data_IF_834961110363
#
_entry.id   IF_834961110363
#
_cell.length_a   1.000
_cell.length_b   1.000
_cell.length_c   1.000
_cell.angle_alpha   90.00
_cell.angle_beta   90.00
_cell.angle_gamma   90.00
#
_symmetry.space_group_name_H-M   'P 1'
#
loop_
_entity.id
_entity.type
_entity.pdbx_description
1 polymer ?
2 non-polymer ?
3 non-polymer ?
4 water ?
#
# COMPACT_ATOMS: atom_id res chain seq x y z
N UNK A 1 31.95 -14.92 4.71
CA UNK A 1 30.88 -15.50 3.83
C UNK A 1 29.56 -14.79 4.13
N UNK A 2 29.02 -14.89 5.36
CA UNK A 2 27.78 -14.17 5.78
C UNK A 2 28.03 -12.65 5.64
N UNK A 3 26.98 -11.87 5.37
CA UNK A 3 27.07 -10.43 5.09
C UNK A 3 27.52 -9.66 6.33
N UNK A 4 27.28 -10.20 7.53
CA UNK A 4 27.62 -9.53 8.82
C UNK A 4 28.98 -9.98 9.34
N UNK A 5 29.75 -10.75 8.55
CA UNK A 5 31.04 -11.38 8.92
C UNK A 5 31.96 -10.38 9.64
N UNK A 6 32.15 -9.18 9.06
CA UNK A 6 33.14 -8.18 9.50
C UNK A 6 32.57 -7.27 10.59
N UNK A 7 31.30 -7.43 10.96
CA UNK A 7 30.65 -6.62 12.01
C UNK A 7 31.08 -7.15 13.39
N UNK A 8 31.29 -6.24 14.33
CA UNK A 8 31.52 -6.55 15.77
C UNK A 8 30.16 -6.84 16.43
N UNK A 9 30.14 -7.54 17.59
CA UNK A 9 28.90 -7.96 18.23
C UNK A 9 27.88 -6.84 18.48
N UNK A 10 28.35 -5.65 18.89
CA UNK A 10 27.50 -4.47 19.17
C UNK A 10 26.87 -3.95 17.87
N UNK A 11 27.61 -4.00 16.75
CA UNK A 11 27.15 -3.56 15.41
C UNK A 11 26.11 -4.56 14.87
N UNK A 12 26.37 -5.85 15.05
CA UNK A 12 25.47 -6.98 14.70
C UNK A 12 24.18 -6.87 15.52
N UNK A 13 24.29 -6.53 16.81
CA UNK A 13 23.18 -6.40 17.79
C UNK A 13 22.19 -5.31 17.37
N UNK A 14 22.68 -4.17 16.88
CA UNK A 14 21.85 -3.03 16.41
C UNK A 14 20.89 -3.52 15.31
N UNK A 15 21.40 -4.27 14.33
CA UNK A 15 20.64 -4.82 13.18
C UNK A 15 19.63 -5.87 13.66
N UNK A 16 20.01 -6.74 14.60
CA UNK A 16 19.11 -7.79 15.16
C UNK A 16 17.94 -7.11 15.91
N UNK A 17 18.20 -6.03 16.65
CA UNK A 17 17.15 -5.23 17.34
C UNK A 17 16.23 -4.61 16.27
N UNK A 18 16.83 -3.97 15.26
CA UNK A 18 16.09 -3.21 14.22
C UNK A 18 15.09 -4.15 13.51
N UNK A 19 15.52 -5.38 13.21
CA UNK A 19 14.79 -6.36 12.35
C UNK A 19 14.00 -7.38 13.18
N UNK A 20 13.84 -7.15 14.48
CA UNK A 20 13.02 -8.00 15.38
C UNK A 20 11.53 -7.66 15.17
N UNK A 21 10.91 -8.16 14.09
CA UNK A 21 9.61 -7.63 13.62
C UNK A 21 8.57 -8.75 13.39
N UNK A 22 8.91 -10.02 13.68
CA UNK A 22 7.99 -11.16 13.45
C UNK A 22 6.70 -10.98 14.26
N UNK A 23 5.54 -11.12 13.60
CA UNK A 23 4.21 -10.94 14.23
C UNK A 23 3.21 -11.85 13.53
N UNK A 24 2.54 -12.70 14.30
CA UNK A 24 1.39 -13.53 13.85
C UNK A 24 0.13 -12.70 14.00
N UNK A 25 -0.70 -12.64 12.97
CA UNK A 25 -1.97 -11.88 13.00
C UNK A 25 -3.14 -12.84 13.07
N UNK A 26 -4.23 -12.46 13.78
CA UNK A 26 -5.31 -13.40 14.10
C UNK A 26 -6.09 -13.86 12.87
N UNK A 27 -6.50 -15.13 12.91
CA UNK A 27 -7.80 -15.59 12.37
C UNK A 27 -7.83 -15.65 10.85
N UNK A 28 -9.00 -15.42 10.23
CA UNK A 28 -9.19 -15.72 8.81
C UNK A 28 -8.28 -14.89 7.89
N UNK A 29 -8.07 -15.41 6.68
CA UNK A 29 -7.34 -14.81 5.53
C UNK A 29 -8.09 -13.57 5.03
N UNK A 30 -7.42 -12.71 4.25
CA UNK A 30 -7.96 -11.38 3.84
C UNK A 30 -9.38 -11.52 3.29
N UNK A 31 -9.61 -12.31 2.24
CA UNK A 31 -10.93 -12.39 1.57
C UNK A 31 -12.01 -12.88 2.54
N UNK A 32 -11.70 -13.82 3.43
CA UNK A 32 -12.63 -14.36 4.46
C UNK A 32 -13.00 -13.24 5.43
N UNK A 33 -12.05 -12.39 5.84
CA UNK A 33 -12.34 -11.26 6.74
C UNK A 33 -13.25 -10.27 6.02
N UNK A 34 -13.00 -10.01 4.74
CA UNK A 34 -13.85 -9.11 3.92
C UNK A 34 -15.27 -9.67 3.86
N UNK A 35 -15.40 -10.98 3.65
CA UNK A 35 -16.74 -11.65 3.56
C UNK A 35 -17.45 -11.55 4.90
N UNK A 36 -16.75 -11.80 6.02
CA UNK A 36 -17.29 -11.72 7.39
C UNK A 36 -17.84 -10.31 7.65
N UNK A 37 -17.08 -9.27 7.30
CA UNK A 37 -17.50 -7.85 7.50
C UNK A 37 -18.81 -7.60 6.75
N UNK A 38 -18.91 -8.04 5.49
CA UNK A 38 -20.08 -7.80 4.63
C UNK A 38 -21.32 -8.42 5.27
N UNK A 39 -21.15 -9.55 5.97
CA UNK A 39 -22.28 -10.33 6.55
C UNK A 39 -22.62 -9.79 7.94
N UNK A 40 -21.69 -9.12 8.64
CA UNK A 40 -21.93 -8.58 10.00
C UNK A 40 -22.30 -7.09 9.92
N UNK A 41 -21.89 -6.37 8.87
CA UNK A 41 -22.17 -4.91 8.72
C UNK A 41 -22.76 -4.62 7.34
N UNK A 42 -23.78 -5.37 6.85
CA UNK A 42 -24.24 -5.23 5.47
C UNK A 42 -24.79 -3.84 5.15
N UNK A 43 -25.35 -3.15 6.16
CA UNK A 43 -26.01 -1.83 5.98
C UNK A 43 -24.99 -0.68 6.00
N UNK A 44 -23.76 -0.90 6.45
CA UNK A 44 -22.75 0.18 6.57
C UNK A 44 -22.31 0.62 5.17
N UNK A 45 -21.90 1.90 5.00
CA UNK A 45 -21.36 2.37 3.73
C UNK A 45 -19.93 1.82 3.54
N UNK A 46 -19.70 1.11 2.42
CA UNK A 46 -18.43 0.43 2.09
C UNK A 46 -17.59 1.31 1.16
N UNK A 47 -18.22 1.97 0.18
CA UNK A 47 -17.47 2.87 -0.71
C UNK A 47 -18.35 4.08 -1.05
N UNK A 48 -17.73 5.25 -0.93
CA UNK A 48 -18.28 6.56 -1.33
C UNK A 48 -17.40 7.05 -2.46
N UNK A 49 -17.85 6.84 -3.69
CA UNK A 49 -17.13 7.22 -4.92
C UNK A 49 -17.82 8.47 -5.50
N UNK A 50 -17.33 8.97 -6.64
CA UNK A 50 -17.79 10.28 -7.18
C UNK A 50 -19.26 10.18 -7.63
N UNK A 51 -19.75 8.99 -7.94
CA UNK A 51 -21.13 8.81 -8.48
C UNK A 51 -22.06 8.15 -7.44
N UNK A 52 -21.68 8.11 -6.16
CA UNK A 52 -22.60 7.68 -5.10
C UNK A 52 -21.98 6.69 -4.12
N UNK A 53 -22.82 6.04 -3.33
CA UNK A 53 -22.41 5.25 -2.14
C UNK A 53 -23.03 3.86 -2.23
N UNK A 54 -22.23 2.83 -1.96
CA UNK A 54 -22.68 1.43 -1.84
C UNK A 54 -22.52 0.97 -0.41
N UNK A 55 -23.56 0.32 0.11
CA UNK A 55 -23.47 -0.50 1.34
C UNK A 55 -22.50 -1.65 1.10
N UNK A 56 -22.11 -2.33 2.17
CA UNK A 56 -21.37 -3.61 2.09
C UNK A 56 -22.22 -4.65 1.35
N UNK A 57 -23.51 -4.71 1.66
CA UNK A 57 -24.46 -5.63 0.97
C UNK A 57 -24.37 -5.42 -0.55
N UNK A 58 -24.48 -4.17 -1.02
CA UNK A 58 -24.53 -3.84 -2.47
C UNK A 58 -23.15 -4.08 -3.11
N UNK A 59 -22.08 -3.60 -2.50
CA UNK A 59 -20.70 -3.83 -3.01
C UNK A 59 -20.48 -5.33 -3.23
N UNK A 60 -20.80 -6.16 -2.25
CA UNK A 60 -20.53 -7.63 -2.34
C UNK A 60 -21.46 -8.29 -3.36
N UNK A 61 -22.70 -7.82 -3.52
CA UNK A 61 -23.64 -8.34 -4.54
C UNK A 61 -23.10 -7.99 -5.94
N UNK A 62 -22.60 -6.77 -6.12
CA UNK A 62 -22.04 -6.29 -7.42
C UNK A 62 -20.75 -7.08 -7.72
N UNK A 63 -19.89 -7.26 -6.72
CA UNK A 63 -18.65 -8.06 -6.84
C UNK A 63 -19.01 -9.51 -7.21
N UNK A 64 -20.02 -10.09 -6.55
CA UNK A 64 -20.49 -11.48 -6.81
C UNK A 64 -20.91 -11.61 -8.28
N UNK A 65 -21.58 -10.60 -8.84
CA UNK A 65 -22.04 -10.61 -10.26
C UNK A 65 -20.82 -10.66 -11.17
N UNK A 66 -19.78 -9.89 -10.84
CA UNK A 66 -18.50 -9.85 -11.60
C UNK A 66 -17.84 -11.24 -11.56
N UNK A 67 -17.73 -11.88 -10.40
CA UNK A 67 -17.06 -13.19 -10.25
C UNK A 67 -17.80 -14.25 -11.07
N UNK A 68 -19.14 -14.22 -11.04
CA UNK A 68 -20.03 -15.16 -11.75
C UNK A 68 -19.87 -14.99 -13.27
N UNK A 69 -19.78 -13.75 -13.72
CA UNK A 69 -19.58 -13.37 -15.15
C UNK A 69 -18.24 -13.95 -15.64
N UNK A 70 -17.17 -13.70 -14.88
CA UNK A 70 -15.81 -14.17 -15.22
C UNK A 70 -15.84 -15.70 -15.36
N UNK A 71 -16.40 -16.42 -14.40
CA UNK A 71 -16.50 -17.88 -14.42
C UNK A 71 -17.31 -18.34 -15.66
N UNK A 72 -18.42 -17.66 -15.96
CA UNK A 72 -19.29 -17.97 -17.12
C UNK A 72 -18.55 -17.75 -18.44
N UNK A 73 -17.58 -16.83 -18.48
CA UNK A 73 -16.76 -16.55 -19.70
C UNK A 73 -15.49 -17.42 -19.71
N UNK A 74 -15.39 -18.40 -18.82
CA UNK A 74 -14.29 -19.38 -18.77
C UNK A 74 -13.02 -18.81 -18.17
N UNK A 75 -13.08 -17.68 -17.45
CA UNK A 75 -11.90 -17.13 -16.73
C UNK A 75 -11.72 -17.92 -15.43
N UNK A 76 -10.69 -18.78 -15.36
CA UNK A 76 -10.50 -19.76 -14.25
C UNK A 76 -9.71 -19.09 -13.12
N UNK A 77 -9.81 -19.60 -11.87
CA UNK A 77 -8.97 -19.12 -10.78
C UNK A 77 -7.48 -19.10 -11.16
N UNK A 78 -6.77 -18.06 -10.73
CA UNK A 78 -5.34 -17.84 -11.05
C UNK A 78 -5.15 -17.13 -12.38
N UNK A 79 -6.22 -16.56 -12.95
CA UNK A 79 -6.15 -15.67 -14.14
C UNK A 79 -5.91 -14.23 -13.69
N UNK A 80 -5.56 -13.35 -14.64
CA UNK A 80 -5.36 -11.90 -14.41
C UNK A 80 -6.45 -11.20 -15.22
N UNK A 81 -7.12 -10.23 -14.61
CA UNK A 81 -8.30 -9.52 -15.17
C UNK A 81 -8.02 -8.03 -15.08
N UNK A 82 -8.09 -7.30 -16.20
CA UNK A 82 -7.93 -5.84 -16.22
C UNK A 82 -9.16 -5.20 -15.57
N UNK A 83 -8.96 -4.12 -14.80
CA UNK A 83 -10.10 -3.30 -14.30
C UNK A 83 -9.82 -1.86 -14.71
N UNK A 84 -10.86 -1.13 -15.12
CA UNK A 84 -10.75 0.29 -15.50
C UNK A 84 -10.65 1.11 -14.23
N UNK A 85 -9.49 1.71 -13.99
CA UNK A 85 -9.19 2.53 -12.79
C UNK A 85 -9.81 3.92 -12.97
N UNK A 86 -11.01 4.12 -12.44
CA UNK A 86 -11.70 5.43 -12.36
C UNK A 86 -12.00 5.75 -10.89
N UNK A 87 -12.66 6.88 -10.65
CA UNK A 87 -13.02 7.37 -9.31
C UNK A 87 -14.49 7.02 -9.00
N UNK A 88 -15.14 6.21 -9.84
CA UNK A 88 -16.56 5.82 -9.69
C UNK A 88 -16.69 4.50 -8.91
N UNK A 89 -17.92 4.03 -8.71
CA UNK A 89 -18.25 2.81 -7.90
C UNK A 89 -17.80 1.54 -8.64
N UNK A 90 -17.97 1.49 -9.96
CA UNK A 90 -17.80 0.27 -10.78
C UNK A 90 -16.45 -0.41 -10.58
N UNK A 91 -15.29 0.30 -10.54
CA UNK A 91 -13.99 -0.36 -10.38
C UNK A 91 -13.88 -1.12 -9.06
N UNK A 92 -14.63 -0.71 -8.03
CA UNK A 92 -14.58 -1.37 -6.69
C UNK A 92 -15.30 -2.72 -6.79
N UNK A 93 -16.42 -2.79 -7.52
CA UNK A 93 -17.11 -4.06 -7.83
C UNK A 93 -16.19 -4.94 -8.68
N UNK A 94 -15.53 -4.35 -9.68
CA UNK A 94 -14.62 -5.07 -10.61
C UNK A 94 -13.49 -5.72 -9.81
N UNK A 95 -12.77 -4.96 -9.00
CA UNK A 95 -11.54 -5.49 -8.37
C UNK A 95 -11.91 -6.49 -7.27
N UNK A 96 -12.95 -6.24 -6.48
CA UNK A 96 -13.42 -7.21 -5.47
C UNK A 96 -13.93 -8.49 -6.16
N UNK A 97 -14.67 -8.32 -7.25
CA UNK A 97 -15.19 -9.46 -8.04
C UNK A 97 -14.07 -10.31 -8.60
N UNK A 98 -12.99 -9.69 -9.05
CA UNK A 98 -11.80 -10.41 -9.59
C UNK A 98 -11.22 -11.27 -8.46
N UNK A 99 -11.06 -10.70 -7.26
CA UNK A 99 -10.53 -11.45 -6.09
C UNK A 99 -11.48 -12.59 -5.70
N UNK A 100 -12.79 -12.37 -5.71
CA UNK A 100 -13.80 -13.42 -5.37
C UNK A 100 -13.75 -14.56 -6.41
N UNK A 101 -13.36 -14.27 -7.65
CA UNK A 101 -13.19 -15.27 -8.73
C UNK A 101 -11.87 -16.04 -8.59
N UNK A 102 -11.06 -15.76 -7.56
CA UNK A 102 -9.75 -16.41 -7.33
C UNK A 102 -8.70 -15.89 -8.29
N UNK A 103 -8.91 -14.67 -8.79
CA UNK A 103 -8.07 -14.04 -9.84
C UNK A 103 -7.36 -12.82 -9.28
N UNK A 104 -6.43 -12.26 -10.06
CA UNK A 104 -5.67 -11.06 -9.71
C UNK A 104 -6.09 -9.92 -10.64
N UNK A 105 -6.18 -8.69 -10.13
CA UNK A 105 -6.60 -7.55 -10.96
C UNK A 105 -5.35 -6.81 -11.42
N UNK A 106 -5.43 -6.23 -12.60
CA UNK A 106 -4.42 -5.25 -13.10
C UNK A 106 -5.17 -3.96 -13.40
N UNK A 107 -4.92 -2.90 -12.61
CA UNK A 107 -5.61 -1.62 -12.78
C UNK A 107 -5.01 -0.93 -14.02
N UNK A 108 -5.89 -0.44 -14.90
CA UNK A 108 -5.54 0.23 -16.17
C UNK A 108 -6.20 1.60 -16.17
N UNK A 109 -5.42 2.66 -16.35
CA UNK A 109 -5.97 4.02 -16.58
C UNK A 109 -6.62 4.02 -17.96
N UNK A 110 -7.98 4.15 -18.06
CA UNK A 110 -8.66 4.08 -19.35
C UNK A 110 -8.32 5.28 -20.27
N UNK A 111 -7.60 6.28 -19.75
CA UNK A 111 -7.07 7.43 -20.52
C UNK A 111 -5.64 7.19 -21.01
N UNK A 112 -5.03 6.02 -20.76
CA UNK A 112 -3.67 5.71 -21.27
C UNK A 112 -3.74 5.47 -22.77
N UNK A 113 -2.67 5.79 -23.54
CA UNK A 113 -2.62 5.41 -24.94
C UNK A 113 -2.97 3.92 -25.11
N UNK A 114 -3.75 3.60 -26.14
CA UNK A 114 -4.21 2.24 -26.51
C UNK A 114 -3.01 1.29 -26.67
N UNK A 115 -1.87 1.79 -27.15
CA UNK A 115 -0.65 0.99 -27.38
C UNK A 115 -0.10 0.53 -26.02
N UNK A 116 -0.14 1.40 -25.01
CA UNK A 116 0.38 1.11 -23.65
C UNK A 116 -0.57 0.12 -22.96
N UNK A 117 -1.89 0.30 -23.12
CA UNK A 117 -2.92 -0.65 -22.61
C UNK A 117 -2.69 -2.04 -23.24
N UNK A 118 -2.50 -2.11 -24.56
CA UNK A 118 -2.22 -3.36 -25.28
C UNK A 118 -1.00 -4.07 -24.67
N UNK A 119 0.07 -3.34 -24.35
CA UNK A 119 1.28 -3.95 -23.73
C UNK A 119 0.91 -4.53 -22.36
N UNK A 120 0.20 -3.76 -21.53
CA UNK A 120 -0.17 -4.17 -20.14
C UNK A 120 -1.00 -5.47 -20.21
N UNK A 121 -1.99 -5.55 -21.10
CA UNK A 121 -2.85 -6.76 -21.24
C UNK A 121 -1.97 -7.96 -21.62
N UNK A 122 -1.06 -7.80 -22.57
CA UNK A 122 -0.19 -8.89 -23.06
C UNK A 122 0.79 -9.29 -21.95
N UNK A 123 1.45 -8.31 -21.31
CA UNK A 123 2.50 -8.58 -20.31
C UNK A 123 1.91 -9.21 -19.05
N UNK A 124 0.71 -8.77 -18.65
CA UNK A 124 0.01 -9.24 -17.43
C UNK A 124 -0.70 -10.57 -17.73
N UNK A 125 -0.88 -10.93 -19.01
CA UNK A 125 -1.72 -12.08 -19.43
C UNK A 125 -3.18 -11.85 -19.05
N UNK A 126 -3.66 -10.62 -19.16
CA UNK A 126 -4.95 -10.18 -18.58
C UNK A 126 -6.05 -10.16 -19.65
N UNK A 127 -7.24 -10.66 -19.29
CA UNK A 127 -8.48 -10.52 -20.10
C UNK A 127 -9.00 -9.09 -20.00
N UNK A 128 -9.41 -8.46 -21.12
CA UNK A 128 -10.07 -7.14 -21.08
C UNK A 128 -11.60 -7.14 -20.93
N UNK A 129 -12.20 -8.26 -20.51
CA UNK A 129 -13.68 -8.44 -20.41
C UNK A 129 -14.32 -7.28 -19.64
N UNK A 130 -13.72 -6.85 -18.53
CA UNK A 130 -14.33 -5.82 -17.63
C UNK A 130 -13.98 -4.41 -18.12
N UNK A 131 -13.09 -4.27 -19.10
CA UNK A 131 -12.84 -2.99 -19.80
C UNK A 131 -13.90 -2.77 -20.89
N UNK A 132 -14.51 -3.84 -21.41
CA UNK A 132 -15.37 -3.78 -22.62
C UNK A 132 -16.85 -3.86 -22.23
N UNK A 133 -17.14 -4.03 -20.93
CA UNK A 133 -18.52 -3.98 -20.40
C UNK A 133 -18.52 -3.37 -19.00
N UNK A 134 -19.59 -2.66 -18.65
CA UNK A 134 -19.75 -2.02 -17.32
C UNK A 134 -19.85 -3.11 -16.26
N UNK A 135 -18.84 -3.26 -15.38
CA UNK A 135 -18.86 -4.32 -14.38
C UNK A 135 -19.98 -4.14 -13.34
N UNK A 136 -20.48 -2.91 -13.15
CA UNK A 136 -21.49 -2.57 -12.13
C UNK A 136 -22.91 -2.99 -12.56
N UNK A 137 -23.14 -3.29 -13.84
CA UNK A 137 -24.51 -3.57 -14.37
C UNK A 137 -24.62 -5.01 -14.89
N UNK A 138 -23.75 -5.92 -14.43
CA UNK A 138 -23.77 -7.36 -14.82
C UNK A 138 -24.94 -8.06 -14.14
N UNK A 139 -25.49 -9.14 -14.76
CA UNK A 139 -26.57 -9.91 -14.17
C UNK A 139 -26.24 -10.41 -12.76
N UNK A 140 -27.19 -10.26 -11.83
CA UNK A 140 -27.02 -10.73 -10.43
C UNK A 140 -26.74 -12.24 -10.42
N UNK A 141 -25.83 -12.66 -9.55
CA UNK A 141 -25.51 -14.07 -9.29
C UNK A 141 -24.66 -14.15 -8.03
N UNK A 142 -24.76 -15.24 -7.25
CA UNK A 142 -23.81 -15.49 -6.16
C UNK A 142 -22.42 -15.80 -6.73
N UNK A 143 -21.36 -15.51 -5.97
CA UNK A 143 -19.97 -15.85 -6.34
C UNK A 143 -19.87 -17.37 -6.47
N UNK A 144 -19.19 -17.90 -7.51
CA UNK A 144 -18.99 -19.35 -7.61
C UNK A 144 -18.04 -19.85 -6.51
N UNK A 145 -18.09 -21.14 -6.23
CA UNK A 145 -17.16 -21.84 -5.30
C UNK A 145 -15.76 -21.82 -5.91
N UNK A 146 -14.80 -21.21 -5.22
CA UNK A 146 -13.36 -21.17 -5.60
C UNK A 146 -12.62 -22.08 -4.64
N UNK A 147 -11.90 -23.13 -5.12
CA UNK A 147 -11.13 -24.01 -4.24
C UNK A 147 -10.04 -23.19 -3.55
N UNK A 148 -9.85 -23.40 -2.24
CA UNK A 148 -8.84 -22.68 -1.42
C UNK A 148 -7.44 -23.00 -1.96
N UNK A 149 -6.66 -21.96 -2.26
CA UNK A 149 -5.20 -22.05 -2.53
C UNK A 149 -4.50 -21.04 -1.63
N UNK A 150 -3.34 -21.38 -1.04
CA UNK A 150 -2.58 -20.41 -0.25
C UNK A 150 -1.92 -19.37 -1.16
N UNK A 151 -1.84 -18.12 -0.67
CA UNK A 151 -1.02 -17.05 -1.29
C UNK A 151 -1.38 -16.87 -2.77
N UNK A 152 -2.67 -16.85 -3.13
CA UNK A 152 -3.10 -16.51 -4.50
C UNK A 152 -2.58 -15.11 -4.87
N UNK A 153 -2.20 -14.89 -6.12
CA UNK A 153 -1.85 -13.53 -6.63
C UNK A 153 -3.11 -12.66 -6.50
N UNK A 154 -2.95 -11.45 -5.96
CA UNK A 154 -4.08 -10.50 -5.74
C UNK A 154 -4.06 -9.41 -6.80
N UNK A 155 -2.89 -8.91 -7.17
CA UNK A 155 -2.81 -7.86 -8.21
C UNK A 155 -1.47 -7.89 -8.93
N UNK A 156 -1.49 -7.36 -10.14
CA UNK A 156 -0.31 -6.99 -10.96
C UNK A 156 -0.41 -5.49 -11.18
N UNK A 157 0.49 -4.72 -10.60
CA UNK A 157 0.50 -3.24 -10.74
C UNK A 157 1.81 -2.83 -11.41
N UNK A 158 1.70 -1.98 -12.43
CA UNK A 158 2.83 -1.51 -13.25
C UNK A 158 3.47 -0.32 -12.55
N UNK A 159 4.79 -0.40 -12.35
CA UNK A 159 5.66 0.64 -11.74
C UNK A 159 6.88 0.82 -12.66
N UNK A 160 7.41 2.05 -12.74
CA UNK A 160 8.47 2.41 -13.72
C UNK A 160 9.82 2.58 -13.03
N UNK A 161 10.90 2.47 -13.83
CA UNK A 161 12.31 2.59 -13.41
C UNK A 161 13.26 2.69 -14.61
N UNK A 165 10.66 2.57 -17.79
CA UNK A 165 10.33 1.24 -18.37
C UNK A 165 9.35 0.52 -17.44
N UNK A 166 8.08 0.28 -17.86
CA UNK A 166 7.07 -0.33 -16.99
C UNK A 166 7.36 -1.80 -16.68
N UNK A 167 7.28 -2.17 -15.40
CA UNK A 167 7.39 -3.57 -14.90
C UNK A 167 6.12 -3.90 -14.11
N UNK A 168 5.52 -5.06 -14.36
CA UNK A 168 4.33 -5.57 -13.67
C UNK A 168 4.72 -6.30 -12.40
N UNK A 169 4.54 -5.67 -11.24
CA UNK A 169 4.78 -6.27 -9.89
C UNK A 169 3.64 -7.24 -9.56
N UNK A 170 3.97 -8.50 -9.29
CA UNK A 170 3.00 -9.59 -8.99
C UNK A 170 2.94 -9.71 -7.47
N UNK A 171 1.80 -9.34 -6.88
CA UNK A 171 1.65 -9.30 -5.41
C UNK A 171 0.59 -10.33 -5.00
N UNK A 172 0.94 -11.18 -4.03
CA UNK A 172 0.10 -12.30 -3.58
C UNK A 172 -0.52 -11.97 -2.22
N UNK A 173 -1.45 -12.82 -1.77
CA UNK A 173 -2.43 -12.51 -0.70
C UNK A 173 -1.71 -12.35 0.64
N UNK A 174 -0.67 -13.15 0.93
CA UNK A 174 0.00 -13.09 2.25
C UNK A 174 0.59 -11.69 2.46
N UNK A 175 1.17 -11.08 1.43
CA UNK A 175 1.75 -9.71 1.50
C UNK A 175 0.64 -8.69 1.75
N UNK A 176 -0.48 -8.82 1.01
CA UNK A 176 -1.59 -7.83 1.11
C UNK A 176 -2.28 -7.97 2.48
N UNK A 177 -2.48 -9.20 2.93
CA UNK A 177 -3.08 -9.52 4.25
C UNK A 177 -2.21 -8.91 5.35
N UNK A 178 -0.90 -9.06 5.23
CA UNK A 178 0.09 -8.58 6.23
C UNK A 178 0.00 -7.06 6.30
N UNK A 179 -0.03 -6.39 5.16
CA UNK A 179 -0.13 -4.90 5.08
C UNK A 179 -1.44 -4.48 5.73
N UNK A 180 -2.53 -5.20 5.44
CA UNK A 180 -3.91 -4.82 5.87
C UNK A 180 -3.96 -4.86 7.40
N UNK A 181 -3.44 -5.94 8.01
CA UNK A 181 -3.35 -6.07 9.49
C UNK A 181 -2.60 -4.85 10.05
N UNK A 182 -1.46 -4.51 9.45
CA UNK A 182 -0.66 -3.36 9.95
C UNK A 182 -1.46 -2.07 9.89
N UNK A 183 -2.07 -1.73 8.74
CA UNK A 183 -2.82 -0.45 8.60
C UNK A 183 -3.89 -0.40 9.69
N UNK A 184 -4.65 -1.48 9.85
CA UNK A 184 -5.82 -1.54 10.76
C UNK A 184 -5.32 -1.41 12.20
N UNK A 185 -4.30 -2.18 12.60
CA UNK A 185 -3.88 -2.25 14.02
C UNK A 185 -3.05 -1.01 14.37
N UNK A 186 -2.13 -0.60 13.50
CA UNK A 186 -1.23 0.56 13.77
C UNK A 186 -2.04 1.86 13.89
N UNK A 187 -3.11 2.03 13.11
CA UNK A 187 -3.85 3.33 13.01
C UNK A 187 -5.25 3.22 13.60
N UNK A 188 -5.57 2.11 14.28
CA UNK A 188 -6.84 1.90 15.00
C UNK A 188 -8.04 2.16 14.07
N UNK A 189 -8.08 1.51 12.91
CA UNK A 189 -9.22 1.63 11.95
C UNK A 189 -10.42 0.91 12.58
N UNK A 190 -11.53 1.64 12.71
CA UNK A 190 -12.80 1.19 13.34
C UNK A 190 -13.91 1.30 12.30
N UNK A 191 -15.02 0.54 12.46
CA UNK A 191 -16.15 0.62 11.53
C UNK A 191 -16.65 2.02 11.16
N UNK A 192 -16.66 2.98 12.08
CA UNK A 192 -17.21 4.33 11.82
C UNK A 192 -16.16 5.24 11.17
N UNK A 193 -15.01 4.69 10.74
CA UNK A 193 -13.94 5.49 10.10
C UNK A 193 -14.22 5.70 8.60
N UNK A 194 -13.56 6.69 8.03
CA UNK A 194 -13.68 7.11 6.61
C UNK A 194 -12.26 7.22 6.05
N UNK A 195 -11.85 6.23 5.26
CA UNK A 195 -10.46 6.16 4.73
C UNK A 195 -10.44 6.85 3.37
N UNK A 196 -9.80 8.01 3.28
CA UNK A 196 -9.67 8.74 2.00
C UNK A 196 -8.72 8.01 1.08
N UNK A 197 -9.08 7.85 -0.19
CA UNK A 197 -8.20 7.24 -1.22
C UNK A 197 -7.76 8.32 -2.20
N UNK A 198 -6.58 8.89 -1.98
CA UNK A 198 -6.02 9.98 -2.81
C UNK A 198 -5.45 9.36 -4.08
N UNK A 199 -4.62 8.32 -3.94
CA UNK A 199 -3.98 7.60 -5.06
C UNK A 199 -5.06 6.99 -5.95
N UNK A 200 -4.88 7.00 -7.29
CA UNK A 200 -5.75 6.23 -8.17
C UNK A 200 -5.49 4.73 -7.91
N UNK A 201 -6.36 3.86 -8.40
CA UNK A 201 -6.20 2.38 -8.23
C UNK A 201 -4.96 1.86 -8.98
N UNK A 202 -4.41 2.63 -9.92
CA UNK A 202 -3.13 2.32 -10.63
C UNK A 202 -1.90 2.55 -9.76
N UNK A 203 -2.05 3.13 -8.55
CA UNK A 203 -0.93 3.46 -7.63
C UNK A 203 -1.20 2.79 -6.29
N UNK A 204 -0.23 2.04 -5.74
CA UNK A 204 -0.51 1.00 -4.71
C UNK A 204 -0.85 1.58 -3.34
N UNK A 205 -0.65 2.88 -3.00
CA UNK A 205 -1.21 3.38 -1.74
C UNK A 205 -2.74 3.22 -1.68
N UNK A 206 -3.40 3.11 -2.83
CA UNK A 206 -4.84 2.76 -2.92
C UNK A 206 -5.12 1.45 -2.18
N UNK A 207 -4.22 0.47 -2.31
CA UNK A 207 -4.32 -0.86 -1.63
C UNK A 207 -4.40 -0.66 -0.11
N UNK A 208 -3.60 0.26 0.41
CA UNK A 208 -3.43 0.55 1.86
C UNK A 208 -4.72 1.20 2.41
N UNK A 209 -5.54 1.83 1.56
CA UNK A 209 -6.81 2.47 1.99
C UNK A 209 -7.98 1.50 1.79
N UNK A 210 -8.06 0.84 0.63
CA UNK A 210 -9.23 -0.01 0.23
C UNK A 210 -9.35 -1.21 1.17
N UNK A 211 -8.32 -2.03 1.34
CA UNK A 211 -8.46 -3.31 2.06
C UNK A 211 -8.69 -3.07 3.55
N UNK A 212 -7.95 -2.17 4.22
CA UNK A 212 -8.22 -1.87 5.63
C UNK A 212 -9.66 -1.38 5.88
N UNK A 213 -10.21 -0.57 4.96
CA UNK A 213 -11.63 -0.13 5.05
C UNK A 213 -12.53 -1.37 5.09
N UNK A 214 -12.41 -2.25 4.09
CA UNK A 214 -13.34 -3.39 3.87
C UNK A 214 -13.09 -4.51 4.88
N UNK A 215 -11.90 -4.58 5.48
CA UNK A 215 -11.54 -5.57 6.51
C UNK A 215 -12.09 -5.13 7.87
N UNK A 216 -12.64 -3.92 8.02
CA UNK A 216 -13.11 -3.38 9.33
C UNK A 216 -14.58 -2.97 9.29
N UNK A 217 -15.18 -2.76 8.12
CA UNK A 217 -16.54 -2.19 8.04
C UNK A 217 -16.54 -0.67 7.93
N UNK A 218 -15.35 -0.05 7.79
CA UNK A 218 -15.18 1.40 7.59
C UNK A 218 -15.59 1.75 6.15
N UNK A 219 -15.68 3.03 5.82
CA UNK A 219 -16.03 3.47 4.45
C UNK A 219 -14.77 3.96 3.72
N UNK A 220 -14.54 3.43 2.51
CA UNK A 220 -13.53 3.93 1.54
C UNK A 220 -14.14 5.16 0.86
N UNK A 221 -13.50 6.32 0.99
CA UNK A 221 -13.99 7.60 0.37
C UNK A 221 -13.00 8.01 -0.72
N UNK A 222 -13.36 7.83 -1.99
CA UNK A 222 -12.51 8.22 -3.14
C UNK A 222 -12.34 9.73 -3.13
N UNK A 223 -11.11 10.23 -3.20
CA UNK A 223 -10.85 11.69 -3.33
C UNK A 223 -11.07 12.06 -4.79
N UNK A 224 -12.02 12.97 -5.12
CA UNK A 224 -12.26 13.35 -6.51
C UNK A 224 -11.03 14.07 -7.10
N UNK A 225 -10.81 13.88 -8.40
CA UNK A 225 -9.68 14.47 -9.19
C UNK A 225 -9.64 15.99 -8.99
N UNK A 226 -10.79 16.66 -9.13
CA UNK A 226 -10.92 18.15 -9.13
C UNK A 226 -10.56 18.71 -7.75
N UNK A 227 -10.75 17.92 -6.70
CA UNK A 227 -10.45 18.33 -5.30
C UNK A 227 -8.93 18.28 -5.09
N UNK A 228 -8.27 17.23 -5.58
CA UNK A 228 -6.84 16.93 -5.27
C UNK A 228 -5.93 18.04 -5.78
N UNK A 229 -6.21 18.55 -6.98
CA UNK A 229 -5.36 19.51 -7.71
C UNK A 229 -5.51 20.92 -7.12
N UNK A 230 -6.50 21.11 -6.23
CA UNK A 230 -6.77 22.39 -5.53
C UNK A 230 -6.56 22.19 -4.03
N UNK A 231 -5.36 22.48 -3.50
CA UNK A 231 -5.04 22.24 -2.09
C UNK A 231 -6.06 22.81 -1.09
N UNK A 232 -6.55 24.03 -1.31
CA UNK A 232 -7.50 24.72 -0.40
C UNK A 232 -8.83 23.95 -0.35
N UNK A 233 -9.30 23.54 -1.52
CA UNK A 233 -10.56 22.75 -1.69
C UNK A 233 -10.38 21.37 -1.02
N UNK A 234 -9.19 20.79 -1.12
CA UNK A 234 -8.86 19.46 -0.56
C UNK A 234 -9.01 19.54 0.97
N UNK A 235 -8.47 20.58 1.58
CA UNK A 235 -8.60 20.82 3.05
C UNK A 235 -10.08 20.97 3.43
N UNK A 236 -10.85 21.73 2.65
CA UNK A 236 -12.31 21.94 2.86
C UNK A 236 -13.02 20.59 2.74
N UNK A 237 -12.68 19.82 1.72
CA UNK A 237 -13.31 18.50 1.42
C UNK A 237 -13.04 17.52 2.57
N UNK A 238 -11.82 17.47 3.09
CA UNK A 238 -11.44 16.55 4.20
C UNK A 238 -12.31 16.88 5.41
N UNK A 239 -12.58 18.17 5.66
CA UNK A 239 -13.41 18.60 6.81
C UNK A 239 -14.85 18.13 6.55
N UNK A 240 -15.40 18.46 5.37
CA UNK A 240 -16.79 18.19 4.98
C UNK A 240 -17.09 16.69 5.03
N UNK A 241 -16.14 15.85 4.57
CA UNK A 241 -16.36 14.39 4.44
C UNK A 241 -15.96 13.69 5.76
N UNK A 242 -15.41 14.44 6.72
CA UNK A 242 -15.03 13.93 8.06
C UNK A 242 -14.07 12.74 7.89
N UNK A 243 -13.10 12.88 7.00
CA UNK A 243 -12.11 11.80 6.70
C UNK A 243 -11.26 11.58 7.96
N UNK A 244 -11.03 10.33 8.36
CA UNK A 244 -10.32 9.94 9.60
C UNK A 244 -8.90 9.48 9.28
N UNK A 245 -8.65 8.94 8.09
CA UNK A 245 -7.34 8.37 7.64
C UNK A 245 -7.12 8.76 6.19
N UNK A 246 -5.92 9.21 5.85
CA UNK A 246 -5.59 9.71 4.50
C UNK A 246 -4.19 9.23 4.10
N UNK A 247 -4.05 8.80 2.84
CA UNK A 247 -2.77 8.52 2.14
C UNK A 247 -2.34 9.79 1.40
N UNK A 248 -1.09 10.23 1.54
CA UNK A 248 -0.57 11.37 0.73
C UNK A 248 0.85 11.06 0.25
N UNK A 249 1.21 11.46 -0.97
CA UNK A 249 2.63 11.52 -1.39
C UNK A 249 3.19 12.82 -0.82
N UNK A 250 4.45 12.78 -0.39
CA UNK A 250 5.15 13.89 0.31
C UNK A 250 4.89 15.22 -0.41
N UNK A 251 5.11 15.28 -1.73
CA UNK A 251 5.04 16.55 -2.51
C UNK A 251 3.60 17.11 -2.47
N UNK A 252 2.59 16.24 -2.53
CA UNK A 252 1.14 16.62 -2.45
C UNK A 252 0.87 17.23 -1.07
N UNK A 253 1.40 16.61 -0.01
CA UNK A 253 1.24 17.08 1.38
C UNK A 253 1.90 18.46 1.55
N UNK A 254 3.05 18.68 0.91
CA UNK A 254 3.74 20.00 0.91
C UNK A 254 2.77 21.06 0.35
N UNK A 255 2.03 20.74 -0.74
CA UNK A 255 1.01 21.66 -1.33
C UNK A 255 -0.06 21.97 -0.28
N UNK A 256 -0.51 20.97 0.49
CA UNK A 256 -1.51 21.18 1.57
C UNK A 256 -0.91 22.08 2.66
N UNK A 257 0.35 21.87 3.03
CA UNK A 257 1.03 22.66 4.10
C UNK A 257 0.99 24.14 3.71
N UNK A 258 1.37 24.46 2.47
CA UNK A 258 1.38 25.87 1.96
C UNK A 258 -0.04 26.46 2.05
N UNK A 259 -1.07 25.71 1.66
CA UNK A 259 -2.48 26.16 1.73
C UNK A 259 -2.88 26.44 3.18
N UNK A 260 -2.46 25.59 4.12
CA UNK A 260 -2.77 25.71 5.57
C UNK A 260 -2.07 26.94 6.17
N UNK A 261 -0.86 27.26 5.71
CA UNK A 261 -0.09 28.46 6.16
C UNK A 261 -0.84 29.72 5.69
N UNK A 262 -1.39 29.70 4.48
CA UNK A 262 -2.20 30.79 3.89
C UNK A 262 -3.55 30.94 4.62
N UNK A 263 -4.11 29.85 5.14
CA UNK A 263 -5.50 29.82 5.70
C UNK A 263 -5.60 28.68 6.71
N UNK A 264 -5.16 28.87 7.98
CA UNK A 264 -5.22 27.82 8.99
C UNK A 264 -6.50 26.97 8.93
N UNK A 265 -6.35 25.65 8.92
CA UNK A 265 -7.43 24.66 8.72
C UNK A 265 -7.80 24.00 10.06
N UNK A 266 -9.07 23.61 10.20
CA UNK A 266 -9.57 22.76 11.30
C UNK A 266 -9.97 21.41 10.70
N UNK A 267 -9.34 20.33 11.17
CA UNK A 267 -9.61 18.93 10.74
C UNK A 267 -9.77 18.08 11.98
N UNK A 268 -10.87 18.28 12.75
CA UNK A 268 -11.06 17.60 14.04
C UNK A 268 -11.29 16.08 13.92
N UNK A 269 -11.72 15.61 12.75
CA UNK A 269 -12.09 14.18 12.54
C UNK A 269 -10.86 13.42 12.03
N UNK A 270 -9.84 14.11 11.52
CA UNK A 270 -8.65 13.44 10.91
C UNK A 270 -7.72 12.95 12.02
N UNK A 271 -7.42 11.64 12.04
CA UNK A 271 -6.59 10.99 13.08
C UNK A 271 -5.23 10.59 12.51
N UNK A 272 -5.16 10.24 11.23
CA UNK A 272 -3.92 9.71 10.61
C UNK A 272 -3.73 10.26 9.20
N UNK A 273 -2.52 10.72 8.92
CA UNK A 273 -2.00 10.93 7.54
C UNK A 273 -0.80 10.01 7.39
N UNK A 274 -0.86 9.08 6.44
CA UNK A 274 0.27 8.20 6.06
C UNK A 274 0.94 8.85 4.86
N UNK A 275 2.15 9.39 5.07
CA UNK A 275 2.87 10.23 4.06
C UNK A 275 4.19 9.56 3.69
N UNK A 276 4.48 9.48 2.40
CA UNK A 276 5.83 9.11 1.91
C UNK A 276 5.97 9.35 0.43
N UNK A 277 7.16 9.03 -0.10
CA UNK A 277 7.52 9.21 -1.51
C UNK A 277 8.82 9.99 -1.65
N UNK A 278 9.06 10.95 -0.76
CA UNK A 278 10.27 11.81 -0.79
C UNK A 278 10.71 12.17 0.63
N UNK A 279 11.99 12.51 0.79
CA UNK A 279 12.54 13.04 2.06
C UNK A 279 11.82 14.35 2.40
N UNK A 280 11.48 14.55 3.67
CA UNK A 280 10.98 15.86 4.17
C UNK A 280 11.55 16.10 5.56
N UNK A 281 11.24 17.27 6.13
CA UNK A 281 12.01 17.91 7.23
C UNK A 281 11.08 18.28 8.38
N UNK A 282 11.60 18.15 9.60
CA UNK A 282 10.85 18.43 10.85
C UNK A 282 10.36 19.87 10.87
N UNK A 283 11.04 20.79 10.17
CA UNK A 283 10.63 22.21 10.02
C UNK A 283 9.26 22.27 9.33
N UNK A 284 9.04 21.43 8.31
CA UNK A 284 7.75 21.37 7.57
C UNK A 284 6.66 20.74 8.46
N UNK A 285 6.97 19.63 9.14
CA UNK A 285 5.99 18.91 9.99
C UNK A 285 5.69 19.77 11.23
N UNK A 286 6.68 20.47 11.78
CA UNK A 286 6.48 21.43 12.90
C UNK A 286 5.49 22.52 12.48
N UNK A 287 5.70 23.12 11.30
CA UNK A 287 4.81 24.17 10.73
C UNK A 287 3.40 23.59 10.59
N UNK A 288 3.26 22.44 9.92
CA UNK A 288 1.97 21.72 9.78
C UNK A 288 1.22 21.74 11.12
N UNK A 289 1.85 21.29 12.19
CA UNK A 289 1.17 21.11 13.52
C UNK A 289 0.80 22.47 14.13
N UNK A 290 1.41 23.58 13.70
CA UNK A 290 1.07 24.95 14.21
C UNK A 290 -0.13 25.51 13.43
N UNK A 291 -0.25 25.24 12.12
CA UNK A 291 -1.27 25.88 11.23
C UNK A 291 -2.45 24.93 10.96
N UNK A 292 -2.37 23.66 11.36
CA UNK A 292 -3.49 22.69 11.21
C UNK A 292 -3.97 22.30 12.60
N UNK A 293 -5.16 22.77 12.97
CA UNK A 293 -5.84 22.44 14.25
C UNK A 293 -6.50 21.07 14.07
N UNK A 294 -5.84 20.00 14.54
CA UNK A 294 -6.27 18.60 14.32
C UNK A 294 -5.55 17.68 15.31
N UNK A 295 -6.19 16.58 15.76
CA UNK A 295 -5.46 15.53 16.47
C UNK A 295 -4.65 14.61 15.55
N UNK A 296 -4.68 14.85 14.23
CA UNK A 296 -4.04 14.01 13.19
C UNK A 296 -2.54 13.84 13.48
N UNK A 297 -2.09 12.58 13.46
CA UNK A 297 -0.65 12.22 13.55
C UNK A 297 -0.14 11.86 12.16
N UNK A 298 1.10 12.26 11.87
CA UNK A 298 1.80 11.95 10.59
C UNK A 298 2.58 10.65 10.76
N UNK A 299 2.22 9.60 10.03
CA UNK A 299 3.03 8.36 9.96
C UNK A 299 3.85 8.45 8.67
N UNK A 300 5.14 8.76 8.80
CA UNK A 300 6.09 8.83 7.66
C UNK A 300 6.37 7.39 7.25
N UNK A 301 6.21 7.08 5.96
CA UNK A 301 6.47 5.70 5.48
C UNK A 301 7.43 5.75 4.30
N UNK A 302 8.14 4.65 4.11
CA UNK A 302 9.01 4.39 2.95
C UNK A 302 8.68 2.99 2.41
N UNK A 303 8.68 2.86 1.10
CA UNK A 303 8.67 1.52 0.48
C UNK A 303 8.43 1.58 -1.02
N UNK A 304 8.98 0.60 -1.75
CA UNK A 304 8.64 0.40 -3.16
C UNK A 304 7.39 -0.46 -3.33
N UNK A 305 6.78 -0.37 -4.51
CA UNK A 305 5.64 -1.22 -4.97
C UNK A 305 6.01 -2.69 -4.82
N UNK A 306 7.30 -3.02 -5.03
CA UNK A 306 7.86 -4.39 -5.02
C UNK A 306 7.79 -5.01 -3.62
N UNK A 307 7.59 -4.24 -2.56
CA UNK A 307 7.47 -4.77 -1.17
C UNK A 307 6.13 -4.36 -0.53
N UNK A 308 5.04 -4.37 -1.31
CA UNK A 308 3.65 -4.19 -0.84
C UNK A 308 3.48 -2.83 -0.15
N UNK A 309 3.67 -1.76 -0.93
CA UNK A 309 3.30 -0.34 -0.62
C UNK A 309 4.32 0.31 0.32
N UNK A 310 4.46 -0.23 1.54
CA UNK A 310 5.27 0.33 2.65
C UNK A 310 6.19 -0.75 3.22
N UNK A 311 7.40 -0.37 3.62
CA UNK A 311 8.38 -1.29 4.24
C UNK A 311 8.80 -0.78 5.63
N UNK A 312 8.89 0.53 5.82
CA UNK A 312 9.27 1.16 7.11
C UNK A 312 8.29 2.27 7.46
N UNK A 313 8.21 2.61 8.74
CA UNK A 313 7.29 3.65 9.27
C UNK A 313 7.95 4.40 10.43
N UNK A 314 7.68 5.70 10.51
CA UNK A 314 8.11 6.56 11.63
C UNK A 314 6.95 7.45 12.06
N UNK A 315 6.50 7.32 13.32
CA UNK A 315 5.56 8.27 13.96
C UNK A 315 6.28 9.62 14.13
N UNK A 316 5.84 10.64 13.37
CA UNK A 316 6.50 11.96 13.28
C UNK A 316 6.19 12.82 14.51
N UNK A 317 7.21 13.12 15.32
CA UNK A 317 7.11 13.97 16.54
C UNK A 317 6.71 15.39 16.13
N UNK A 318 5.64 15.97 16.71
CA UNK A 318 5.22 17.33 16.36
C UNK A 318 6.08 18.46 16.95
N UNK A 319 6.87 18.17 17.98
CA UNK A 319 7.63 19.18 18.77
C UNK A 319 9.00 19.46 18.13
N UNK A 320 9.54 18.53 17.33
CA UNK A 320 10.83 18.71 16.61
C UNK A 320 10.64 19.68 15.45
N UNK A 321 11.60 20.58 15.21
CA UNK A 321 11.51 21.62 14.15
C UNK A 321 12.82 21.73 13.35
N UNK A 322 13.76 20.80 13.55
CA UNK A 322 15.08 20.77 12.84
C UNK A 322 15.42 19.33 12.45
N UNK A 323 16.08 19.17 11.29
CA UNK A 323 16.65 17.89 10.82
C UNK A 323 15.72 17.14 9.88
N UNK A 324 16.22 16.04 9.32
CA UNK A 324 15.53 15.17 8.33
C UNK A 324 14.66 14.16 9.10
N UNK A 325 13.44 13.91 8.62
CA UNK A 325 12.56 12.89 9.25
C UNK A 325 13.08 11.53 8.80
N UNK A 326 13.42 10.62 9.75
CA UNK A 326 13.85 9.27 9.38
C UNK A 326 12.68 8.46 8.80
N UNK A 327 12.99 7.37 8.10
CA UNK A 327 11.95 6.49 7.48
C UNK A 327 11.53 5.42 8.49
N UNK A 328 12.34 5.21 9.53
CA UNK A 328 11.89 4.60 10.79
C UNK A 328 12.24 3.13 10.85
N UNK A 329 11.28 2.31 11.29
CA UNK A 329 11.47 0.87 11.64
C UNK A 329 10.62 0.02 10.68
N UNK A 330 10.98 -1.25 10.43
CA UNK A 330 10.27 -2.08 9.47
C UNK A 330 8.85 -2.34 9.95
N UNK A 331 7.93 -2.47 8.99
CA UNK A 331 6.55 -2.96 9.25
C UNK A 331 6.66 -4.38 9.80
N UNK A 332 5.56 -4.90 10.38
CA UNK A 332 5.49 -6.30 10.81
C UNK A 332 5.90 -7.28 9.71
N UNK A 333 6.80 -8.20 10.05
CA UNK A 333 7.31 -9.29 9.17
C UNK A 333 8.11 -8.73 8.00
N UNK A 334 8.59 -7.49 8.09
CA UNK A 334 9.61 -6.94 7.15
C UNK A 334 10.97 -6.92 7.88
N UNK A 335 12.05 -7.17 7.14
CA UNK A 335 13.44 -6.96 7.60
C UNK A 335 14.16 -6.19 6.50
N UNK A 336 14.91 -5.15 6.87
CA UNK A 336 15.68 -4.31 5.92
C UNK A 336 17.15 -4.36 6.31
N UNK A 337 18.01 -4.30 5.29
CA UNK A 337 19.49 -4.37 5.39
C UNK A 337 20.08 -3.30 4.48
N UNK A 338 21.02 -2.50 5.00
CA UNK A 338 21.89 -1.61 4.21
C UNK A 338 23.16 -2.37 3.86
N UNK A 339 23.37 -2.68 2.57
CA UNK A 339 24.53 -3.48 2.09
C UNK A 339 25.44 -2.59 1.24
N UNK A 340 26.76 -2.77 1.39
CA UNK A 340 27.80 -2.13 0.54
C UNK A 340 27.82 -2.85 -0.81
N UNK A 341 28.74 -2.46 -1.69
CA UNK A 341 28.87 -2.96 -3.08
C UNK A 341 29.18 -4.46 -3.11
N UNK A 342 29.79 -5.01 -2.06
CA UNK A 342 30.22 -6.44 -2.00
C UNK A 342 29.18 -7.27 -1.22
N UNK A 343 28.01 -6.70 -0.93
CA UNK A 343 26.90 -7.42 -0.28
C UNK A 343 27.15 -7.65 1.21
N UNK A 344 27.96 -6.80 1.84
CA UNK A 344 28.27 -6.85 3.28
C UNK A 344 27.35 -5.90 4.04
N UNK A 345 26.84 -6.34 5.18
CA UNK A 345 25.96 -5.52 6.07
C UNK A 345 26.77 -4.35 6.62
N UNK A 346 26.36 -3.12 6.30
CA UNK A 346 27.02 -1.89 6.77
C UNK A 346 26.86 -1.75 8.29
N UNK A 347 27.90 -1.24 8.99
CA UNK A 347 27.76 -0.86 10.39
C UNK A 347 26.73 0.27 10.55
N UNK A 348 26.14 0.41 11.76
CA UNK A 348 25.37 1.60 12.09
C UNK A 348 26.14 2.87 11.69
N UNK A 349 25.46 3.83 11.07
CA UNK A 349 26.03 5.12 10.67
C UNK A 349 26.61 5.11 9.27
N UNK A 350 26.81 3.92 8.68
CA UNK A 350 27.41 3.77 7.32
C UNK A 350 26.28 3.59 6.30
N UNK A 351 26.32 4.39 5.22
CA UNK A 351 25.33 4.39 4.12
C UNK A 351 25.54 3.16 3.24
N UNK A 352 24.46 2.42 2.96
CA UNK A 352 24.44 1.28 2.04
C UNK A 352 23.14 1.23 1.26
N UNK A 353 23.03 0.32 0.29
CA UNK A 353 21.80 0.12 -0.49
C UNK A 353 20.81 -0.68 0.36
N UNK A 354 19.54 -0.27 0.39
CA UNK A 354 18.47 -0.99 1.12
C UNK A 354 18.13 -2.28 0.34
N UNK A 355 18.25 -3.42 1.00
CA UNK A 355 17.65 -4.69 0.54
C UNK A 355 16.52 -5.05 1.51
N UNK A 356 15.39 -5.52 0.99
CA UNK A 356 14.17 -5.81 1.79
C UNK A 356 13.90 -7.31 1.75
N UNK A 357 13.63 -7.89 2.91
CA UNK A 357 13.15 -9.28 3.09
C UNK A 357 11.77 -9.26 3.73
N UNK A 358 11.06 -10.37 3.60
CA UNK A 358 9.93 -10.70 4.50
C UNK A 358 8.61 -10.85 3.77
N UNK A 359 7.52 -10.80 4.53
CA UNK A 359 6.16 -11.15 4.09
C UNK A 359 5.66 -10.13 3.04
N UNK A 360 6.32 -8.97 2.92
CA UNK A 360 5.87 -7.89 2.01
C UNK A 360 6.29 -8.10 0.56
N UNK A 361 7.24 -9.00 0.30
CA UNK A 361 7.87 -9.09 -1.05
C UNK A 361 6.86 -9.58 -2.09
N UNK A 362 6.85 -8.92 -3.25
CA UNK A 362 6.23 -9.40 -4.48
C UNK A 362 6.71 -10.82 -4.76
N UNK A 363 5.85 -11.65 -5.37
CA UNK A 363 6.27 -12.91 -6.03
C UNK A 363 7.43 -12.61 -7.00
N UNK A 364 7.36 -11.47 -7.67
CA UNK A 364 8.38 -10.99 -8.61
C UNK A 364 7.75 -10.05 -9.61
N UNK A 365 8.35 -9.93 -10.78
CA UNK A 365 7.72 -9.24 -11.93
C UNK A 365 7.14 -10.30 -12.86
N UNK A 366 6.26 -9.86 -13.77
CA UNK A 366 5.82 -10.69 -14.92
C UNK A 366 7.06 -11.14 -15.71
N UNK A 367 8.01 -10.23 -15.93
CA UNK A 367 9.29 -10.50 -16.61
C UNK A 367 10.20 -11.33 -15.71
N UNK A 368 10.53 -12.55 -16.15
CA UNK A 368 11.51 -13.45 -15.48
C UNK A 368 12.89 -12.78 -15.45
N UNK A 369 13.25 -12.03 -16.49
CA UNK A 369 14.57 -11.34 -16.55
C UNK A 369 14.64 -10.29 -15.44
N UNK A 370 13.65 -9.39 -15.38
CA UNK A 370 13.59 -8.30 -14.38
C UNK A 370 13.60 -8.92 -12.97
N UNK A 371 12.94 -10.07 -12.77
CA UNK A 371 12.85 -10.77 -11.47
C UNK A 371 14.26 -11.22 -11.05
N UNK A 372 14.99 -11.88 -11.95
CA UNK A 372 16.37 -12.39 -11.72
C UNK A 372 17.27 -11.25 -11.22
N UNK A 373 17.21 -10.07 -11.83
CA UNK A 373 18.10 -8.92 -11.55
C UNK A 373 17.75 -8.27 -10.21
N UNK A 374 16.49 -8.32 -9.78
CA UNK A 374 16.00 -7.54 -8.62
C UNK A 374 16.02 -8.36 -7.33
N UNK A 375 15.73 -9.66 -7.42
CA UNK A 375 15.58 -10.58 -6.25
C UNK A 375 16.78 -11.51 -6.20
N UNK A 376 17.34 -11.71 -5.01
CA UNK A 376 18.54 -12.55 -4.77
C UNK A 376 18.47 -13.14 -3.36
N UNK A 377 19.20 -14.23 -3.14
CA UNK A 377 19.30 -14.90 -1.82
C UNK A 377 20.67 -14.57 -1.22
N UNK A 378 20.70 -14.33 0.08
CA UNK A 378 21.93 -13.92 0.81
C UNK A 378 21.84 -14.40 2.26
N UNK A 379 22.88 -15.05 2.76
CA UNK A 379 23.02 -15.35 4.21
C UNK A 379 23.50 -14.07 4.90
N UNK A 380 22.60 -13.36 5.56
CA UNK A 380 22.91 -12.03 6.16
C UNK A 380 23.58 -12.26 7.53
N UNK A 381 23.04 -13.18 8.30
CA UNK A 381 23.52 -13.60 9.65
C UNK A 381 23.71 -15.12 9.58
N UNK A 382 24.59 -15.68 10.39
CA UNK A 382 24.78 -17.16 10.50
C UNK A 382 23.39 -17.80 10.67
N UNK A 383 23.02 -18.73 9.77
CA UNK A 383 21.78 -19.53 9.88
C UNK A 383 20.59 -18.92 9.15
N UNK A 384 20.62 -17.61 8.83
CA UNK A 384 19.47 -16.85 8.25
C UNK A 384 19.77 -16.49 6.79
N UNK A 385 19.31 -17.32 5.85
CA UNK A 385 19.34 -17.03 4.39
C UNK A 385 18.05 -16.29 4.00
N UNK A 386 18.20 -15.11 3.40
CA UNK A 386 17.08 -14.19 3.06
C UNK A 386 16.88 -14.12 1.55
N UNK A 387 15.63 -14.15 1.10
CA UNK A 387 15.26 -13.65 -0.25
C UNK A 387 15.17 -12.13 -0.13
N UNK A 388 15.98 -11.41 -0.92
CA UNK A 388 16.14 -9.95 -0.82
C UNK A 388 15.70 -9.30 -2.13
N UNK A 389 15.01 -8.18 -2.02
CA UNK A 389 14.74 -7.26 -3.15
C UNK A 389 15.72 -6.09 -3.04
N UNK A 390 16.51 -5.85 -4.10
CA UNK A 390 17.44 -4.70 -4.22
C UNK A 390 16.63 -3.48 -4.64
N UNK A 391 16.64 -2.41 -3.84
CA UNK A 391 15.72 -1.25 -3.98
C UNK A 391 16.29 -0.20 -4.92
N UNK A 392 17.62 -0.04 -4.96
CA UNK A 392 18.27 1.12 -5.61
C UNK A 392 18.24 2.33 -4.71
N UNK A 393 17.81 2.15 -3.46
CA UNK A 393 17.70 3.22 -2.44
C UNK A 393 18.90 3.11 -1.50
N UNK A 394 19.37 4.25 -0.99
CA UNK A 394 20.45 4.33 0.03
C UNK A 394 19.86 4.74 1.37
N UNK A 395 20.35 4.13 2.45
CA UNK A 395 20.05 4.54 3.83
C UNK A 395 21.19 4.13 4.77
N UNK A 396 21.14 4.64 5.98
CA UNK A 396 22.06 4.24 7.09
C UNK A 396 21.22 4.07 8.36
N UNK A 397 21.61 3.12 9.21
CA UNK A 397 21.00 2.88 10.54
C UNK A 397 21.58 3.92 11.52
N UNK A 398 20.72 4.75 12.10
CA UNK A 398 21.09 5.82 13.06
C UNK A 398 20.29 5.64 14.34
N UNK A 399 20.78 6.25 15.42
CA UNK A 399 20.04 6.40 16.70
C UNK A 399 19.16 7.64 16.55
N UNK A 400 17.86 7.49 16.76
CA UNK A 400 16.87 8.60 16.82
C UNK A 400 16.03 8.42 18.09
N UNK A 401 16.07 9.38 19.00
CA UNK A 401 15.36 9.38 20.30
C UNK A 401 15.54 8.04 21.01
N UNK A 402 16.79 7.56 21.12
CA UNK A 402 17.19 6.34 21.86
C UNK A 402 16.56 5.09 21.24
N UNK A 403 16.41 5.05 19.91
CA UNK A 403 15.95 3.84 19.18
C UNK A 403 16.61 3.80 17.80
N UNK A 404 16.84 2.61 17.25
CA UNK A 404 17.45 2.44 15.91
C UNK A 404 16.40 2.79 14.85
N UNK A 405 16.81 3.51 13.81
CA UNK A 405 15.93 3.95 12.70
C UNK A 405 16.76 4.06 11.43
N UNK A 406 16.17 3.77 10.27
CA UNK A 406 16.80 4.03 8.95
C UNK A 406 16.57 5.49 8.59
N UNK A 407 17.61 6.11 8.03
CA UNK A 407 17.62 7.50 7.50
C UNK A 407 17.92 7.41 6.00
N UNK A 408 16.98 7.82 5.15
CA UNK A 408 17.14 7.79 3.68
C UNK A 408 18.30 8.72 3.30
N UNK A 409 19.12 8.30 2.33
CA UNK A 409 20.35 9.05 1.90
C UNK A 409 20.37 9.28 0.38
N UNK A 410 19.35 8.86 -0.35
CA UNK A 410 19.23 9.07 -1.80
C UNK A 410 19.14 7.75 -2.55
N UNK A 411 19.47 7.79 -3.85
CA UNK A 411 19.36 6.62 -4.76
C UNK A 411 20.75 6.31 -5.32
N UNK A 412 20.92 5.10 -5.84
CA UNK A 412 22.06 4.74 -6.74
C UNK A 412 21.72 5.26 -8.14
#
# INVERSE_FOLDING_TARGET
>A
VTADAALEPDERAAWLAYNDTAEDFPGPHLLARLDAVAREHPDRPAVHAVDGVWTYRELHRRADAVAAFLAARGVRPGSVVAIAATRALAPYAALLGVLKAGCAYVPVNPDDPADRVAFVLADAGATPLLLDTDPASLPAAPAPDVPHEPDRVCYVIYTSGSTGRPKGVVMAERAVDNLTHWVVRRHDVRPDDRLGQTAPLTFDPSVQQVFPAWATGACLVTVPDDVQRDPAAFLDWLRAERVTHLDLVTSHWVHLLNAAEARPAELPDLRWIIIGGETYYYHQTHRWHRVVSSPARLNTIYGPTEAAVNATEHLTEPDLDHGQVPIGVPLPNYRLYALDDDGRLCPPGITGEIHIAGAGLARGYRSAEATAKAFHELEVHSGRTERLYRTGDLARLVRHADRWALEFQGRVDSQVKISGYRVELEEVDAAVKAVPGVRDAAVVVRGEPAEQLVCCYVGDVPPDRLRSRLTERLPAYLVPHLLVPVEALPFTRNGKMDTAELAELVRRFARDS
#
